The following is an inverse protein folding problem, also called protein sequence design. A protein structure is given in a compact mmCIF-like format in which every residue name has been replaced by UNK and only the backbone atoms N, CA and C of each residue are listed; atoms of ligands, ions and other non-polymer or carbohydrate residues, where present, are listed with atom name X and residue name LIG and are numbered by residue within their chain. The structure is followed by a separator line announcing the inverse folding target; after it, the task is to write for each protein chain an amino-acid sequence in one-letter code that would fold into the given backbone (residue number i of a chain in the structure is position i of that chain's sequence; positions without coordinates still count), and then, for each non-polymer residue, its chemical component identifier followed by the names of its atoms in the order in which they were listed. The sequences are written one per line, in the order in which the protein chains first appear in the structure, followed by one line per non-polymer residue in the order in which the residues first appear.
data_IF_295712824184
#
_entry.id   IF_295712824184
#
_cell.length_a   1.000
_cell.length_b   1.000
_cell.length_c   1.000
_cell.angle_alpha   90.00
_cell.angle_beta   90.00
_cell.angle_gamma   90.00
#
_symmetry.space_group_name_H-M   'P 1'
#
loop_
_entity.id
_entity.type
_entity.pdbx_description
1 polymer ?
#
# COMPACT_ATOMS: atom_id res chain seq x y z
N UNK A 1 6.45 -5.62 -42.94
CA UNK A 1 5.88 -4.24 -41.53
C UNK A 1 5.21 -5.35 -40.84
N UNK A 2 5.54 -5.65 -39.72
CA UNK A 2 4.53 -6.06 -38.65
C UNK A 2 3.53 -5.21 -38.00
N UNK A 3 2.38 -5.59 -37.83
CA UNK A 3 1.05 -4.60 -37.39
C UNK A 3 1.73 -4.53 -35.96
N UNK A 4 1.06 -3.41 -35.37
CA UNK A 4 1.26 -3.16 -34.42
C UNK A 4 0.01 -3.26 -33.70
N UNK A 5 0.29 -4.93 -32.58
CA UNK A 5 -0.87 -5.35 -31.78
C UNK A 5 -1.28 -4.09 -31.11
N UNK A 6 -2.62 -4.20 -31.04
CA UNK A 6 -3.53 -3.39 -30.13
C UNK A 6 -3.50 -4.11 -28.90
N UNK A 7 -2.69 -3.81 -27.73
CA UNK A 7 -3.04 -4.12 -26.27
C UNK A 7 -4.21 -3.09 -26.39
N UNK A 8 -5.38 -4.01 -26.59
CA UNK A 8 -7.10 -3.32 -25.50
C UNK A 8 -6.19 -3.63 -24.17
N UNK A 9 -6.43 -1.77 -23.56
CA UNK A 9 -6.13 -1.52 -22.28
C UNK A 9 -7.21 -2.12 -21.70
N UNK A 10 -7.29 -3.22 -20.97
CA UNK A 10 -8.75 -4.27 -20.27
C UNK A 10 -8.81 -3.45 -19.73
N UNK A 11 -10.22 -3.00 -20.18
CA UNK A 11 -11.00 -1.91 -19.44
C UNK A 11 -12.17 -2.57 -18.12
N UNK A 12 -11.63 -3.66 -18.15
CA UNK A 12 -12.18 -3.99 -16.28
C UNK A 12 -11.09 -4.09 -15.70
N UNK A 13 -9.91 -3.40 -15.61
CA UNK A 13 -9.38 -3.86 -14.55
C UNK A 13 -9.00 -2.15 -13.69
N UNK A 14 -9.38 -1.55 -14.31
CA UNK A 14 -9.48 -0.11 -13.91
C UNK A 14 -10.50 0.08 -12.79
N UNK A 15 -11.98 -0.83 -12.70
CA UNK A 15 -12.76 -0.82 -11.91
C UNK A 15 -12.66 -1.23 -11.05
N UNK A 16 -11.97 -2.67 -10.77
CA UNK A 16 -11.28 -3.72 -10.01
C UNK A 16 -10.33 -2.98 -8.94
N UNK A 17 -9.10 -1.73 -9.61
CA UNK A 17 -8.26 -1.26 -8.23
C UNK A 17 -9.32 -0.01 -7.62
N UNK A 18 -10.01 0.50 -8.07
CA UNK A 18 -11.41 1.27 -7.57
C UNK A 18 -12.00 0.31 -5.84
N UNK A 19 -12.41 -0.62 -6.60
CA UNK A 19 -12.88 -1.73 -5.21
C UNK A 19 -11.75 -2.51 -4.42
N UNK A 20 -10.81 -3.28 -4.87
CA UNK A 20 -9.81 -3.79 -4.04
C UNK A 20 -9.17 -3.25 -3.26
N UNK A 21 -9.33 -1.74 -3.07
CA UNK A 21 -8.57 -1.03 -1.60
C UNK A 21 -9.25 -0.61 -0.54
N UNK A 22 -11.24 -0.70 -1.04
CA UNK A 22 -11.98 -0.73 -0.17
C UNK A 22 -12.06 -1.84 0.49
N UNK A 23 -12.04 -2.99 -0.41
CA UNK A 23 -12.12 -4.81 0.49
C UNK A 23 -11.25 -4.98 1.36
N UNK A 24 -10.16 -4.43 0.78
CA UNK A 24 -8.73 -4.67 1.44
C UNK A 24 -8.68 -3.64 2.86
N UNK A 25 -9.36 -2.82 3.40
CA UNK A 25 -9.73 -2.10 4.61
C UNK A 25 -10.33 -2.91 5.33
N UNK A 26 -11.80 -3.24 4.88
CA UNK A 26 -12.68 -4.14 4.86
C UNK A 26 -12.15 -5.24 5.57
N UNK A 27 -11.59 -5.80 4.46
CA UNK A 27 -11.01 -7.00 5.55
C UNK A 27 -10.46 -7.61 6.27
N UNK A 28 -9.25 -6.35 6.63
CA UNK A 28 -8.58 -5.80 7.95
C UNK A 28 -9.52 -5.62 9.32
N UNK A 29 -10.42 -4.60 9.27
CA UNK A 29 -11.50 -4.51 10.30
C UNK A 29 -12.64 -5.88 10.07
N UNK A 30 -13.08 -6.79 9.75
CA UNK A 30 -13.53 -7.64 9.71
C UNK A 30 -12.55 -8.80 10.20
N UNK A 31 -11.19 -9.04 10.41
CA UNK A 31 -10.62 -9.47 10.53
C UNK A 31 -10.16 -9.45 12.20
N UNK A 32 -9.97 -8.28 12.38
CA UNK A 32 -9.74 -7.48 13.53
C UNK A 32 -10.86 -7.65 14.70
N UNK A 33 -11.84 -7.08 14.28
CA UNK A 33 -13.51 -7.26 14.96
C UNK A 33 -13.55 -8.93 15.72
N UNK A 34 -13.15 -9.93 14.59
CA UNK A 34 -13.59 -11.28 15.02
C UNK A 34 -12.42 -11.89 15.98
N UNK A 35 -10.47 -11.43 15.58
CA UNK A 35 -9.78 -11.75 16.42
C UNK A 35 -9.74 -10.99 17.68
N UNK A 36 -10.23 -10.06 18.14
CA UNK A 36 -10.13 -8.65 19.17
C UNK A 36 -10.43 -9.36 20.78
N UNK A 37 -11.19 -10.27 20.63
CA UNK A 37 -11.08 -11.25 22.09
C UNK A 37 -9.47 -11.69 22.47
N UNK A 38 -8.85 -12.24 20.99
CA UNK A 38 -7.43 -12.33 21.43
C UNK A 38 -6.69 -12.00 21.06
N UNK A 39 -6.55 -10.49 20.70
CA UNK A 39 -5.46 -9.25 20.95
C UNK A 39 -5.42 -8.40 21.76
N UNK A 40 -4.10 -8.58 22.49
CA UNK A 40 -3.71 -7.92 23.58
C UNK A 40 -3.82 -6.44 23.50
N UNK A 41 -4.41 -5.57 24.24
CA UNK A 41 -4.86 -4.38 24.40
C UNK A 41 -3.97 -3.23 24.00
N UNK A 42 -2.18 -3.70 24.56
CA UNK A 42 -1.49 -3.36 24.35
C UNK A 42 0.08 -4.00 23.76
N UNK A 43 0.48 -3.41 23.02
CA UNK A 43 1.65 -4.08 21.93
C UNK A 43 2.85 -3.04 22.16
N UNK A 44 3.83 -3.90 22.12
CA UNK A 44 5.14 -2.97 21.82
C UNK A 44 5.12 -2.38 20.58
N UNK A 45 5.77 -1.15 20.62
CA UNK A 45 5.88 -0.43 19.06
C UNK A 45 7.14 0.50 19.31
N UNK A 46 7.92 0.81 20.12
CA UNK A 46 8.80 0.84 20.29
C UNK A 46 10.36 0.22 20.88
N UNK A 47 11.41 0.20 20.82
CA UNK A 47 12.41 -0.09 21.27
C UNK A 47 13.37 1.12 22.13
N UNK A 48 13.77 0.95 22.89
CA UNK A 48 14.57 2.00 23.18
C UNK A 48 15.63 1.49 24.11
N UNK A 49 17.00 1.96 24.02
CA UNK A 49 17.65 1.36 25.07
C UNK A 49 17.77 1.46 26.88
N UNK A 50 16.33 2.19 27.00
CA UNK A 50 15.50 1.77 28.66
C UNK A 50 15.04 1.09 28.65
N UNK A 51 14.27 0.41 27.36
CA UNK A 51 13.13 -0.39 27.42
C UNK A 51 12.48 -0.28 26.13
N UNK A 52 11.24 -1.48 26.24
CA UNK A 52 10.19 -1.36 25.34
C UNK A 52 8.87 -0.29 25.42
N UNK A 53 8.90 0.42 24.45
CA UNK A 53 7.60 1.14 24.98
C UNK A 53 6.31 0.71 24.52
N UNK A 54 5.07 0.58 25.04
CA UNK A 54 3.81 0.11 24.92
C UNK A 54 2.96 0.98 24.43
N UNK A 55 1.98 0.64 23.09
CA UNK A 55 0.97 1.39 22.56
C UNK A 55 -0.08 0.71 22.28
N UNK A 56 -1.37 1.58 22.07
CA UNK A 56 -2.64 0.67 22.03
C UNK A 56 -2.33 -0.25 20.31
N UNK A 57 -2.63 -1.48 20.57
CA UNK A 57 -2.95 -2.36 19.32
C UNK A 57 -4.26 -1.39 18.46
N UNK A 58 -5.30 -1.16 19.42
CA UNK A 58 -6.37 -0.71 18.46
C UNK A 58 -5.96 0.25 17.56
N UNK A 59 -5.06 1.32 18.42
CA UNK A 59 -4.80 2.68 17.70
C UNK A 59 -3.98 2.65 16.56
N UNK A 60 -2.50 1.20 16.57
CA UNK A 60 -1.84 1.05 15.60
C UNK A 60 -2.31 0.64 14.75
N UNK A 61 -3.27 -0.70 14.97
CA UNK A 61 -4.27 -0.71 13.46
C UNK A 61 -5.00 0.22 12.61
N UNK A 62 -5.62 0.47 13.41
CA UNK A 62 -6.99 1.92 12.87
C UNK A 62 -5.54 3.20 12.13
N UNK A 63 -4.60 3.60 13.04
CA UNK A 63 -3.42 4.70 12.10
C UNK A 63 -3.33 3.90 10.67
N UNK A 64 -2.67 2.67 10.22
CA UNK A 64 -2.48 1.98 9.65
C UNK A 64 -3.70 1.63 8.43
N UNK A 65 -4.96 1.82 8.64
CA UNK A 65 -5.74 1.70 7.76
C UNK A 65 -5.63 3.04 7.56
N UNK A 66 -6.39 4.05 8.55
CA UNK A 66 -6.38 5.80 8.32
C UNK A 66 -5.04 5.77 6.86
N UNK A 67 -3.67 5.74 6.77
CA UNK A 67 -2.87 5.66 6.22
C UNK A 67 -3.38 5.39 4.86
N UNK A 68 -3.71 4.02 4.81
CA UNK A 68 -3.90 3.47 4.31
C UNK A 68 -4.72 3.88 3.02
N UNK A 69 -6.16 4.17 3.56
CA UNK A 69 -7.19 5.08 3.09
C UNK A 69 -6.89 6.46 2.25
N UNK A 70 -5.89 7.18 3.26
CA UNK A 70 -5.33 8.33 2.50
C UNK A 70 -4.59 8.04 1.15
N UNK A 71 -3.79 6.87 1.39
CA UNK A 71 -2.83 6.88 0.09
C UNK A 71 -3.69 6.52 -0.87
N UNK A 72 -4.40 5.56 -0.84
CA UNK A 72 -5.69 4.71 -2.06
C UNK A 72 -6.73 6.42 -2.35
N UNK A 73 -7.25 7.17 -1.93
CA UNK A 73 -7.82 8.21 -2.24
C UNK A 73 -7.18 9.35 -3.29
N UNK A 74 -5.89 9.19 -2.78
CA UNK A 74 -4.59 10.22 -2.88
C UNK A 74 -4.30 9.67 -4.48
N UNK A 75 -3.78 7.97 -4.43
CA UNK A 75 -3.35 7.40 -5.32
C UNK A 75 -5.01 6.79 -6.65
N UNK A 76 -5.72 6.68 -6.61
CA UNK A 76 -6.68 6.83 -6.51
C UNK A 76 -7.27 7.93 -7.69
N UNK A 77 -7.02 9.29 -7.47
CA UNK A 77 -7.07 10.68 -7.57
C UNK A 77 -5.99 11.11 -8.93
N UNK A 78 -4.84 10.77 -8.71
CA UNK A 78 -3.33 10.69 -9.49
C UNK A 78 -3.79 9.98 -10.51
N UNK A 79 -4.29 8.53 -10.38
CA UNK A 79 -4.01 8.03 -11.53
C UNK A 79 -5.89 8.36 -12.48
N UNK A 80 -6.66 9.00 -11.74
CA UNK A 80 -7.83 9.46 -12.45
C UNK A 80 -7.20 10.46 -13.27
N UNK A 81 -6.43 11.28 -12.89
CA UNK A 81 -6.17 12.61 -13.42
C UNK A 81 -5.08 11.98 -14.78
N UNK A 82 -3.84 11.52 -14.78
CA UNK A 82 -3.14 10.98 -15.44
C UNK A 82 -3.83 10.41 -16.59
N UNK A 83 -4.92 9.64 -16.48
CA UNK A 83 -6.06 8.87 -17.20
C UNK A 83 -6.35 9.67 -17.96
N UNK A 84 -6.85 10.78 -17.47
CA UNK A 84 -7.57 11.96 -18.27
C UNK A 84 -6.73 12.65 -19.22
N UNK A 85 -5.85 12.67 -19.00
CA UNK A 85 -4.68 13.62 -19.70
C UNK A 85 -3.91 12.59 -21.05
N UNK A 86 -4.72 11.42 -21.19
CA UNK A 86 -4.61 10.53 -22.26
C UNK A 86 -3.37 10.18 -22.59
N UNK A 87 -2.20 10.57 -22.04
CA UNK A 87 -1.15 9.99 -21.88
C UNK A 87 -0.03 9.51 -20.43
N UNK A 88 0.85 8.85 -20.37
CA UNK A 88 1.26 8.44 -19.01
C UNK A 88 2.60 8.44 -19.48
N UNK A 89 3.57 9.35 -18.45
CA UNK A 89 4.88 9.37 -18.38
C UNK A 89 5.57 8.55 -17.58
N UNK A 90 6.69 8.26 -17.61
CA UNK A 90 7.14 7.31 -16.70
C UNK A 90 7.07 7.60 -15.10
N UNK A 91 7.42 8.66 -15.09
CA UNK A 91 6.82 9.37 -13.59
C UNK A 91 6.25 9.83 -13.02
N UNK A 92 5.14 9.74 -14.22
CA UNK A 92 4.10 9.86 -13.46
C UNK A 92 3.34 8.34 -13.25
N UNK A 93 3.58 7.06 -13.49
CA UNK A 93 3.03 6.03 -13.60
C UNK A 93 4.17 5.67 -12.08
N UNK A 94 4.94 5.79 -12.32
CA UNK A 94 6.13 5.57 -10.55
C UNK A 94 5.93 5.96 -9.43
N UNK A 95 4.84 7.22 -9.51
CA UNK A 95 3.94 7.92 -8.66
C UNK A 95 2.94 7.45 -8.53
N UNK A 96 1.96 6.92 -9.31
CA UNK A 96 0.99 6.23 -9.08
C UNK A 96 0.98 4.55 -8.42
N UNK A 97 1.83 4.13 -8.36
CA UNK A 97 2.31 2.79 -8.58
C UNK A 97 2.64 3.01 -6.94
N UNK A 98 3.43 3.78 -7.02
CA UNK A 98 4.68 3.87 -5.47
C UNK A 98 3.38 4.33 -4.72
N UNK A 99 2.22 5.47 -4.59
CA UNK A 99 0.84 5.68 -3.94
C UNK A 99 0.20 4.74 -3.62
N UNK A 100 -0.12 3.94 -4.94
CA UNK A 100 -1.31 2.83 -4.22
C UNK A 100 -0.75 1.79 -3.79
N UNK A 101 0.80 1.27 -3.92
CA UNK A 101 1.42 0.43 -3.01
C UNK A 101 1.54 0.44 -1.82
N UNK A 102 2.02 1.74 -1.00
CA UNK A 102 2.13 2.42 0.19
C UNK A 102 0.50 1.86 0.85
N UNK A 103 -0.43 2.46 -0.09
CA UNK A 103 -1.91 1.76 1.21
C UNK A 103 -1.64 0.33 0.93
N UNK A 104 -1.29 -0.41 0.10
CA UNK A 104 -1.15 -1.87 0.59
C UNK A 104 -0.05 -2.30 1.51
N UNK A 105 1.50 -1.79 1.79
CA UNK A 105 1.92 -1.75 2.60
C UNK A 105 1.89 -1.00 3.84
N UNK A 106 0.71 -0.53 4.46
CA UNK A 106 -0.05 -0.11 5.54
C UNK A 106 -0.92 -0.96 5.88
N UNK A 107 -2.00 -2.03 4.87
CA UNK A 107 -2.54 -2.56 5.42
C UNK A 107 -1.84 -4.02 5.83
N UNK A 108 -0.84 -3.83 4.99
CA UNK A 108 0.38 -5.12 5.99
C UNK A 108 1.23 -4.85 7.21
N UNK A 109 1.35 -3.99 7.65
CA UNK A 109 1.59 -3.35 8.74
C UNK A 109 0.10 -3.85 9.64
N UNK A 110 -0.85 -3.58 9.61
CA UNK A 110 -1.82 -3.79 10.29
C UNK A 110 -2.20 -5.42 10.64
N UNK A 111 -2.35 -6.03 9.43
CA UNK A 111 -2.25 -7.57 9.29
C UNK A 111 -1.29 -8.36 10.20
N UNK A 112 -0.09 -8.06 10.04
CA UNK A 112 1.11 -8.47 10.75
C UNK A 112 0.82 -8.31 11.91
N UNK A 113 0.02 -7.12 12.43
CA UNK A 113 0.44 -6.62 13.93
C UNK A 113 -0.80 -7.86 14.39
N UNK A 114 -1.45 -7.77 13.63
CA UNK A 114 -2.86 -8.53 14.13
C UNK A 114 -2.33 -10.69 14.29
N UNK A 115 -1.51 -10.51 13.13
CA UNK A 115 -1.61 -12.31 13.10
C UNK A 115 -0.23 -12.41 13.80
N UNK A 116 0.14 -11.39 14.49
CA UNK A 116 1.57 -11.53 15.68
C UNK A 116 1.36 -11.33 17.02
N UNK A 117 0.23 -11.14 17.23
CA UNK A 117 -0.36 -10.45 19.03
C UNK A 117 -1.96 -11.25 19.18
N UNK A 118 -2.04 -12.13 18.40
CA UNK A 118 -3.30 -12.92 18.37
C UNK A 118 -2.89 -14.08 19.50
N UNK A 119 -3.56 -14.16 20.51
CA UNK A 119 -2.97 -15.65 21.43
C UNK A 119 -1.79 -15.27 21.92
N UNK A 120 -0.95 -14.33 22.48
CA UNK A 120 0.24 -13.72 23.10
C UNK A 120 -0.26 -13.43 24.23
N UNK A 121 0.30 -13.56 25.23
CA UNK A 121 0.45 -13.50 26.40
C UNK A 121 0.54 -11.83 26.91
N UNK A 122 0.01 -11.35 27.49
CA UNK A 122 0.66 -9.47 28.00
C UNK A 122 2.32 -9.64 28.45
N UNK A 123 2.97 -10.59 28.59
CA UNK A 123 4.48 -10.38 29.56
C UNK A 123 4.81 -10.91 28.72
N UNK A 124 6.53 -10.78 29.02
CA UNK A 124 7.13 -9.78 27.90
C UNK A 124 7.28 -9.71 26.52
N UNK A 125 6.20 -9.31 25.91
CA UNK A 125 6.15 -9.11 24.01
C UNK A 125 7.52 -8.89 23.37
N UNK A 126 8.10 -10.27 23.00
CA UNK A 126 9.66 -10.04 22.18
C UNK A 126 9.29 -8.79 21.10
N UNK A 127 10.66 -7.71 20.69
CA UNK A 127 10.55 -7.00 20.58
C UNK A 127 10.66 -7.13 19.05
N UNK A 128 10.72 -8.72 18.71
CA UNK A 128 10.32 -8.66 17.09
C UNK A 128 8.65 -8.41 16.68
N UNK A 129 7.72 -7.88 17.57
CA UNK A 129 6.35 -7.39 16.80
C UNK A 129 6.73 -5.96 15.76
N UNK A 130 7.95 -5.18 16.18
CA UNK A 130 8.13 -3.99 15.72
C UNK A 130 8.83 -4.45 13.80
N UNK A 131 9.72 -5.42 14.35
CA UNK A 131 10.01 -6.08 12.87
C UNK A 131 9.31 -7.05 11.79
N UNK A 132 8.10 -8.07 12.60
CA UNK A 132 7.17 -7.91 11.70
C UNK A 132 6.35 -7.20 11.46
N UNK A 133 6.30 -6.10 11.54
CA UNK A 133 5.25 -5.19 11.33
C UNK A 133 6.17 -4.96 9.86
N UNK A 134 7.19 -4.50 9.77
CA UNK A 134 7.44 -3.33 8.82
C UNK A 134 8.17 -4.89 7.53
N UNK A 135 8.03 -6.14 7.93
CA UNK A 135 8.41 -7.08 6.94
C UNK A 135 6.91 -7.41 6.46
N UNK A 136 5.94 -7.27 6.82
CA UNK A 136 4.35 -7.24 7.06
C UNK A 136 4.08 -6.08 5.37
N UNK A 137 4.70 -4.81 5.55
CA UNK A 137 4.70 -3.41 5.61
C UNK A 137 5.60 -4.28 3.57
N UNK A 138 6.58 -4.35 3.74
CA UNK A 138 7.73 -4.71 2.51
C UNK A 138 7.19 -5.78 1.44
N UNK A 139 6.58 -6.90 2.18
CA UNK A 139 5.90 -7.72 1.00
C UNK A 139 4.81 -7.22 0.47
N UNK A 140 3.55 -6.61 1.40
CA UNK A 140 2.43 -5.91 0.89
C UNK A 140 2.79 -5.31 -0.23
N UNK A 141 3.87 -4.00 0.39
CA UNK A 141 4.15 -3.19 -0.61
C UNK A 141 4.91 -3.58 -1.96
N UNK A 142 5.84 -4.33 -2.07
CA UNK A 142 6.38 -5.01 -3.01
C UNK A 142 5.36 -5.75 -4.28
N UNK A 143 5.02 -6.03 -3.45
CA UNK A 143 3.84 -7.75 -4.03
C UNK A 143 2.25 -6.15 -4.96
N UNK A 144 2.19 -5.21 -4.24
CA UNK A 144 1.28 -4.20 -4.81
C UNK A 144 1.66 -3.57 -5.65
N UNK A 145 3.36 -3.23 -5.79
CA UNK A 145 4.01 -2.56 -6.48
C UNK A 145 4.02 -3.51 -8.01
N UNK A 146 4.65 -4.54 -7.50
CA UNK A 146 4.54 -5.70 -8.93
C UNK A 146 3.28 -5.41 -9.64
N UNK A 147 2.04 -5.74 -9.23
CA UNK A 147 0.87 -5.66 -9.62
C UNK A 147 0.16 -4.17 -10.29
N UNK A 148 0.68 -3.63 -9.82
CA UNK A 148 0.45 -1.68 -10.12
C UNK A 148 1.23 -1.92 -11.36
N UNK A 149 2.64 -1.83 -11.33
CA UNK A 149 3.67 -1.23 -12.35
C UNK A 149 2.99 -2.84 -14.04
N UNK A 150 2.45 -3.22 -13.62
CA UNK A 150 2.02 -4.81 -14.68
C UNK A 150 0.50 -4.22 -15.00
N UNK A 151 -0.38 -3.75 -14.35
CA UNK A 151 -1.47 -3.17 -14.66
C UNK A 151 -1.64 -1.94 -15.70
N UNK A 152 -0.76 -0.91 -15.00
CA UNK A 152 -0.91 0.46 -15.17
C UNK A 152 -0.35 0.10 -16.27
N UNK A 153 -1.09 1.03 -17.72
CA UNK A 153 -0.57 1.46 -19.12
C UNK A 153 0.75 1.62 -19.32
N UNK A 154 0.75 1.25 -20.41
CA UNK A 154 3.19 1.37 -20.67
C UNK A 154 2.87 3.21 -20.58
N UNK A 155 3.88 3.23 -19.80
CA UNK A 155 4.55 4.49 -20.25
C UNK A 155 5.70 4.83 -21.05
N UNK A 156 5.22 6.18 -21.77
CA UNK A 156 6.21 7.11 -22.35
C UNK A 156 7.37 7.70 -21.51
N UNK A 157 8.71 7.27 -22.43
CA UNK A 157 9.73 7.75 -21.63
C UNK A 157 9.98 9.62 -22.15
N UNK A 158 9.71 10.41 -21.35
CA UNK A 158 10.08 11.88 -21.84
C UNK A 158 11.05 12.35 -22.28
N UNK A 159 11.12 12.43 -23.71
CA UNK A 159 12.21 12.97 -24.19
C UNK A 159 12.52 14.62 -23.96
N UNK A 160 13.65 14.69 -23.29
CA UNK A 160 13.89 16.61 -23.24
C UNK A 160 14.29 17.16 -24.64
N UNK A 161 13.08 17.59 -25.32
CA UNK A 161 13.56 18.15 -26.71
C UNK A 161 14.76 19.03 -26.46
N UNK A 162 16.15 19.10 -26.58
CA UNK A 162 16.90 20.02 -26.35
C UNK A 162 16.80 20.55 -27.63
N UNK A 163 15.87 20.85 -28.03
CA UNK A 163 16.07 21.61 -29.93
C UNK A 163 15.55 23.54 -29.52
N UNK A 164 16.62 23.96 -28.73
CA UNK A 164 16.30 24.93 -28.61
C UNK A 164 17.12 26.66 -30.10
N UNK A 165 16.11 26.67 -30.36
CA UNK A 165 16.68 27.66 -31.40
C UNK A 165 17.40 28.73 -30.88
N UNK A 166 18.27 28.77 -30.13
CA UNK A 166 18.90 30.24 -30.39
C UNK A 166 18.61 30.75 -31.69
N UNK A 167 18.10 31.88 -32.41
CA UNK A 167 18.58 32.34 -33.35
C UNK A 167 18.50 33.73 -32.76
#
# INVERSE_FOLDING_TARGET
MPEPARTETNTRALPLLMIAPACSILLVAVIYLWLSPLIPSRIAIHVDPDGVGYGSSLLMIAGACVIAAAAFVIGAATTREFSKAGHWFQIQKSIAVGIMALGYGAIGVALATIITTVGVDPEPVPGNSVGIGLFGFLLLFTTAACVYAAVFPRAKFESLDTTYPYN
#
